data_IF_608168889067
#
_entry.id   IF_608168889067
#
_cell.length_a   1.000
_cell.length_b   1.000
_cell.length_c   1.000
_cell.angle_alpha   90.00
_cell.angle_beta   90.00
_cell.angle_gamma   90.00
#
_symmetry.space_group_name_H-M   'P 1'
#
loop_
_entity.id
_entity.type
_entity.pdbx_description
1 polymer ?
#
# COMPACT_ATOMS: atom_id res chain seq x y z
N UNK A 1 12.83 -23.44 3.71
CA UNK A 1 12.39 -21.84 4.10
C UNK A 1 13.85 -21.23 3.78
N UNK A 2 14.79 -21.57 3.89
CA UNK A 2 16.03 -20.78 3.58
C UNK A 2 16.74 -20.16 2.01
N UNK A 3 15.70 -21.45 1.10
CA UNK A 3 16.00 -21.09 -0.29
C UNK A 3 14.80 -20.19 -1.07
N UNK A 4 13.92 -19.92 -0.28
CA UNK A 4 12.97 -18.99 -0.39
C UNK A 4 12.99 -17.47 -0.19
N UNK A 5 14.34 -17.31 0.90
CA UNK A 5 14.27 -15.92 1.12
C UNK A 5 15.71 -15.36 0.37
N UNK A 6 16.59 -16.40 -0.01
CA UNK A 6 17.63 -16.25 -1.04
C UNK A 6 17.18 -16.15 -1.69
N UNK A 7 16.73 -16.62 -2.83
CA UNK A 7 15.57 -16.37 -3.96
C UNK A 7 15.01 -15.08 -4.24
N UNK A 8 14.19 -14.56 -3.32
CA UNK A 8 13.86 -13.49 -3.06
C UNK A 8 15.68 -11.87 -3.07
N UNK A 9 16.07 -12.19 -2.51
CA UNK A 9 16.85 -11.46 -2.46
C UNK A 9 17.87 -11.51 -3.89
N UNK A 10 18.42 -12.31 -4.59
CA UNK A 10 19.05 -12.68 -5.67
C UNK A 10 17.83 -12.15 -7.07
N UNK A 11 16.85 -11.83 -6.59
CA UNK A 11 15.16 -11.22 -7.37
C UNK A 11 15.28 -9.61 -7.26
N UNK A 12 15.49 -9.68 -5.86
CA UNK A 12 15.65 -8.04 -6.01
C UNK A 12 16.91 -7.33 -6.78
N UNK A 13 17.87 -7.65 -6.53
CA UNK A 13 19.41 -7.80 -7.03
C UNK A 13 19.24 -7.60 -8.43
N UNK A 14 18.59 -8.39 -8.97
CA UNK A 14 19.09 -9.13 -10.69
C UNK A 14 17.78 -8.66 -11.43
N UNK A 15 16.84 -8.73 -10.87
CA UNK A 15 15.22 -8.97 -11.90
C UNK A 15 15.08 -7.13 -11.57
N UNK A 16 15.30 -6.09 -10.69
CA UNK A 16 14.65 -4.33 -10.52
C UNK A 16 15.68 -3.51 -11.05
N UNK A 17 14.46 -2.51 -11.73
CA UNK A 17 15.87 -1.56 -12.17
C UNK A 17 15.61 -0.66 -10.79
N UNK A 18 16.79 -0.49 -10.16
CA UNK A 18 17.78 0.43 -9.18
C UNK A 18 17.10 2.07 -9.67
N UNK A 19 16.72 2.68 -10.86
CA UNK A 19 15.91 3.96 -10.46
C UNK A 19 14.76 3.74 -10.69
N UNK A 20 13.77 3.07 -11.11
CA UNK A 20 12.54 3.13 -10.67
C UNK A 20 12.57 2.74 -9.20
N UNK A 21 12.96 1.95 -8.58
CA UNK A 21 13.10 1.49 -7.09
C UNK A 21 13.45 2.66 -6.23
N UNK A 22 14.54 3.73 -7.02
CA UNK A 22 14.58 4.86 -5.60
C UNK A 22 13.70 6.20 -6.05
N UNK A 23 12.95 6.14 -7.48
CA UNK A 23 11.52 6.74 -7.72
C UNK A 23 10.42 6.39 -6.55
N UNK A 24 10.37 5.19 -6.77
CA UNK A 24 8.98 4.52 -6.06
C UNK A 24 9.45 4.79 -4.20
N UNK A 25 10.97 4.92 -4.05
CA UNK A 25 11.19 5.48 -2.82
C UNK A 25 10.95 7.22 -2.30
N UNK A 26 11.40 8.07 -2.88
CA UNK A 26 11.15 9.36 -3.17
C UNK A 26 9.78 9.46 -3.45
N UNK A 27 9.08 8.59 -3.98
CA UNK A 27 7.77 9.51 -4.13
C UNK A 27 6.87 8.50 -2.60
N UNK A 28 7.38 7.91 -2.37
CA UNK A 28 6.54 6.80 -1.06
C UNK A 28 7.00 8.10 -0.04
N UNK A 29 8.53 8.75 0.38
CA UNK A 29 8.72 10.03 1.40
C UNK A 29 7.77 11.10 0.97
N UNK A 30 8.07 11.75 0.31
CA UNK A 30 7.11 12.56 -0.47
C UNK A 30 5.59 12.35 0.12
N UNK A 31 5.27 11.58 -0.83
CA UNK A 31 3.65 11.16 -0.68
C UNK A 31 3.35 10.91 1.10
N UNK A 32 4.35 10.41 1.75
CA UNK A 32 3.88 10.12 3.71
C UNK A 32 3.85 11.74 3.93
N UNK A 33 4.78 12.32 3.90
CA UNK A 33 5.21 13.60 4.24
C UNK A 33 3.70 14.26 4.06
N UNK A 34 3.70 14.56 2.72
CA UNK A 34 2.40 15.39 1.71
C UNK A 34 0.71 14.80 2.74
N UNK A 35 0.94 13.90 2.80
CA UNK A 35 -0.15 13.25 3.65
C UNK A 35 -0.45 13.54 4.97
N UNK A 36 0.70 13.24 5.79
CA UNK A 36 0.87 13.91 7.07
C UNK A 36 0.45 15.15 6.62
N UNK A 37 1.31 16.39 5.98
CA UNK A 37 0.87 17.62 6.63
C UNK A 37 -0.39 18.01 5.95
N UNK A 38 -1.19 17.37 5.19
CA UNK A 38 -2.22 17.52 4.97
C UNK A 38 -3.33 17.12 6.34
N UNK A 39 -3.04 15.99 6.64
CA UNK A 39 -3.57 15.59 7.57
C UNK A 39 -4.23 16.89 8.85
N UNK A 40 -2.41 16.77 9.29
CA UNK A 40 -2.06 18.20 10.36
C UNK A 40 -2.59 19.18 10.19
N UNK A 41 -2.72 19.42 8.95
CA UNK A 41 -3.67 20.78 8.61
C UNK A 41 -4.97 20.74 8.14
N UNK A 42 -5.74 19.31 8.44
CA UNK A 42 -7.24 19.32 8.24
C UNK A 42 -7.65 19.29 9.98
N UNK A 43 -6.40 18.93 10.62
CA UNK A 43 -6.62 18.81 12.37
C UNK A 43 -6.53 20.28 13.13
N UNK A 44 -5.98 21.38 12.29
CA UNK A 44 -6.17 22.80 12.62
C UNK A 44 -7.07 23.46 12.27
N UNK A 45 -8.34 23.02 11.47
CA UNK A 45 -9.54 23.37 11.14
C UNK A 45 -10.67 22.77 11.96
N UNK A 46 -11.87 23.22 11.38
CA UNK A 46 -13.35 23.07 12.05
C UNK A 46 -14.01 23.13 11.26
N UNK A 47 -15.11 22.45 11.76
CA UNK A 47 -16.12 21.77 10.81
C UNK A 47 -15.91 21.58 9.04
N UNK A 48 -16.59 21.94 7.98
CA UNK A 48 -16.40 21.26 6.49
C UNK A 48 -15.15 21.32 6.15
N UNK A 49 -13.78 22.63 6.43
CA UNK A 49 -12.74 22.73 6.24
C UNK A 49 -12.02 21.54 6.94
N UNK A 50 -12.17 21.23 7.55
CA UNK A 50 -11.79 19.88 8.21
C UNK A 50 -11.91 18.43 7.79
N UNK A 51 -13.13 18.41 7.13
CA UNK A 51 -13.63 17.09 6.67
C UNK A 51 -12.69 17.34 5.26
N UNK A 52 -13.13 18.46 4.97
CA UNK A 52 -12.67 18.36 3.02
C UNK A 52 -10.94 18.59 3.24
N UNK A 53 -10.10 18.64 4.18
CA UNK A 53 -8.58 18.86 4.08
C UNK A 53 -8.51 16.75 4.23
N UNK A 54 -9.26 16.16 5.05
CA UNK A 54 -9.22 15.13 5.71
C UNK A 54 -9.60 14.23 4.80
N UNK A 55 -10.42 14.61 3.75
CA UNK A 55 -10.47 13.86 2.67
C UNK A 55 -9.07 13.49 1.49
N UNK A 56 -9.07 14.69 1.40
CA UNK A 56 -7.79 15.22 0.56
C UNK A 56 -6.61 14.56 1.68
N UNK A 57 -6.17 14.39 2.59
CA UNK A 57 -5.25 13.65 3.30
C UNK A 57 -5.15 12.02 3.19
N UNK A 58 -6.77 11.55 3.13
CA UNK A 58 -6.63 10.03 2.97
C UNK A 58 -6.78 9.63 1.25
N UNK A 59 -6.84 10.03 0.54
CA UNK A 59 -6.78 10.44 -1.11
C UNK A 59 -5.28 10.21 -1.52
N UNK A 60 -5.03 10.78 -1.02
CA UNK A 60 -3.49 11.37 -0.53
C UNK A 60 -2.32 10.11 -0.35
N UNK A 61 -2.85 9.80 0.74
CA UNK A 61 -2.27 8.51 1.52
C UNK A 61 -2.37 7.25 0.37
N UNK A 62 -3.84 6.84 -0.28
CA UNK A 62 -4.19 5.77 -0.72
C UNK A 62 -3.22 5.74 -2.19
N UNK A 63 -3.54 6.98 -2.65
CA UNK A 63 -2.41 6.86 -4.21
C UNK A 63 -1.18 6.97 -3.88
N UNK A 64 -0.50 7.22 -2.54
CA UNK A 64 1.10 7.13 -2.41
C UNK A 64 1.30 5.64 -2.31
N UNK A 65 0.42 4.90 -1.62
CA UNK A 65 0.73 3.43 -0.85
C UNK A 65 0.38 2.49 -2.77
N UNK A 66 -0.67 3.22 -3.12
CA UNK A 66 -0.98 2.99 -4.65
C UNK A 66 0.24 3.13 -5.88
N UNK A 67 0.91 4.67 -5.75
CA UNK A 67 1.68 4.70 -6.42
C UNK A 67 3.45 3.90 -6.31
N UNK A 68 3.58 3.89 -4.77
CA UNK A 68 4.87 3.15 -4.44
C UNK A 68 4.65 1.75 -4.82
N UNK A 69 3.47 1.11 -4.71
CA UNK A 69 3.44 0.04 -5.14
C UNK A 69 3.29 -0.68 -6.67
N UNK A 70 2.72 0.73 -7.74
CA UNK A 70 3.32 0.00 -8.95
C UNK A 70 4.06 0.88 -10.03
N UNK A 71 4.88 1.25 -9.13
CA UNK A 71 6.30 1.87 -9.71
C UNK A 71 7.20 0.85 -9.13
N UNK A 72 7.18 0.11 -8.00
CA UNK A 72 7.83 -1.01 -7.80
C UNK A 72 7.56 -2.23 -8.93
N UNK A 73 6.64 -2.34 -9.18
CA UNK A 73 5.95 -3.61 -10.13
C UNK A 73 6.53 -3.38 -11.87
N UNK A 74 6.72 -1.46 -11.74
CA UNK A 74 7.39 -1.36 -13.21
C UNK A 74 8.77 -1.48 -12.95
N UNK A 75 9.69 -1.52 -11.80
CA UNK A 75 10.77 -1.88 -12.27
C UNK A 75 11.04 -3.05 -11.98
N UNK A 76 10.41 -3.99 -11.83
CA UNK A 76 10.16 -5.57 -12.15
C UNK A 76 10.84 -5.73 -13.45
N UNK A 77 11.74 -7.05 -13.82
CA UNK A 77 12.24 -6.84 -14.92
C UNK A 77 11.92 -7.96 -15.71
N UNK A 78 11.21 -8.95 -16.11
CA UNK A 78 10.69 -10.24 -15.68
C UNK A 78 11.18 -10.62 -16.66
N UNK A 79 12.14 -10.15 -18.01
CA UNK A 79 12.64 -10.91 -19.26
C UNK A 79 11.68 -10.99 -19.88
N UNK A 80 10.39 -10.49 -20.08
CA UNK A 80 9.20 -10.54 -20.95
C UNK A 80 8.12 -9.44 -20.85
N UNK A 81 7.71 -9.10 -21.61
CA UNK A 81 6.45 -8.02 -22.08
C UNK A 81 5.51 -7.88 -20.70
N UNK A 82 5.26 -7.26 -19.69
CA UNK A 82 4.22 -7.07 -18.95
C UNK A 82 3.44 -6.04 -18.99
N UNK A 83 2.29 -5.66 -18.46
CA UNK A 83 0.86 -4.68 -18.88
C UNK A 83 0.51 -4.81 -17.04
N UNK A 84 -0.85 -4.14 -17.69
CA UNK A 84 -1.14 -3.99 -16.21
C UNK A 84 -3.30 -3.90 -16.58
N UNK A 85 -3.92 -4.59 -15.84
CA UNK A 85 -5.12 -5.16 -16.23
C UNK A 85 -5.50 -3.82 -15.80
N UNK A 86 -6.58 -2.66 -16.26
CA UNK A 86 -6.64 -1.09 -15.86
C UNK A 86 -8.05 -1.76 -14.83
N UNK A 87 -8.87 -2.32 -14.65
CA UNK A 87 -10.09 -2.56 -14.10
C UNK A 87 -9.61 -2.61 -12.42
N UNK A 88 -8.84 -3.94 -12.45
CA UNK A 88 -7.79 -4.39 -11.09
C UNK A 88 -7.18 -3.78 -10.61
N UNK A 89 -6.47 -2.77 -11.53
CA UNK A 89 -5.60 -1.37 -11.24
C UNK A 89 -6.18 -0.12 -10.48
N UNK A 90 -7.55 -0.24 -11.20
CA UNK A 90 -8.21 1.27 -10.44
C UNK A 90 -9.22 0.88 -9.26
N UNK A 91 -9.23 -1.31 -8.92
CA UNK A 91 -10.02 -1.24 -7.95
C UNK A 91 -9.03 -1.32 -6.81
N UNK A 92 -7.64 -2.07 -7.30
CA UNK A 92 -6.84 -1.62 -5.89
C UNK A 92 -6.47 -0.26 -5.75
N UNK A 93 -6.88 0.41 -6.26
CA UNK A 93 -6.47 2.35 -5.88
C UNK A 93 -7.43 2.45 -4.85
N UNK A 94 -8.64 1.80 -5.31
CA UNK A 94 -10.16 2.18 -4.63
C UNK A 94 -9.92 1.47 -3.29
N UNK A 95 -9.50 0.46 -3.38
CA UNK A 95 -9.46 -0.46 -2.22
C UNK A 95 -8.32 -0.05 -0.64
N UNK A 96 -7.39 0.75 -1.58
CA UNK A 96 -6.81 1.71 -0.50
C UNK A 96 -7.12 2.95 0.00
N UNK A 97 -7.42 3.60 -1.15
CA UNK A 97 -8.54 4.83 -0.44
C UNK A 97 -9.38 4.57 0.85
N UNK A 98 -10.61 3.53 0.75
CA UNK A 98 -11.64 3.15 1.13
C UNK A 98 -11.32 2.80 2.21
N UNK A 99 -10.00 1.60 2.13
CA UNK A 99 -9.58 0.88 3.51
C UNK A 99 -8.36 2.05 4.60
N UNK A 100 -7.65 2.68 4.46
CA UNK A 100 -7.19 3.47 4.66
C UNK A 100 -8.12 5.05 5.46
N UNK A 101 -9.24 5.51 4.26
CA UNK A 101 -10.50 6.58 5.14
C UNK A 101 -11.05 5.51 6.29
N UNK A 102 -11.71 4.36 6.11
CA UNK A 102 -11.94 3.71 7.06
C UNK A 102 -11.88 3.38 8.28
N UNK A 103 -10.46 3.23 8.07
CA UNK A 103 -9.18 3.01 9.57
C UNK A 103 -9.12 4.01 10.20
N UNK A 104 -9.10 5.22 9.45
CA UNK A 104 -8.49 6.88 9.82
C UNK A 104 -10.11 7.23 10.31
N UNK A 105 -11.11 6.61 10.19
CA UNK A 105 -12.52 7.60 10.36
C UNK A 105 -12.76 6.78 12.15
N UNK A 106 -12.65 5.05 11.75
CA UNK A 106 -12.44 4.54 13.18
C UNK A 106 -11.28 5.42 14.10
N UNK A 107 -10.06 5.45 13.65
CA UNK A 107 -9.35 5.71 14.73
C UNK A 107 -9.82 7.07 15.15
N UNK A 108 -10.10 7.73 14.46
CA UNK A 108 -10.68 9.49 15.25
C UNK A 108 -11.65 9.25 15.83
N UNK A 109 -12.83 8.18 16.19
CA UNK A 109 -13.20 8.46 17.08
C UNK A 109 -13.45 7.03 18.01
N UNK A 110 -12.41 6.67 17.93
CA UNK A 110 -11.71 5.31 18.65
C UNK A 110 -11.27 6.00 20.03
N UNK A 111 -12.09 5.06 21.39
CA UNK A 111 -11.80 5.63 22.65
C UNK A 111 -10.61 4.30 23.46
N UNK A 112 -9.90 4.13 23.71
CA UNK A 112 -9.07 3.39 24.12
C UNK A 112 -8.04 2.17 23.25
N UNK A 113 -6.83 1.86 23.90
CA UNK A 113 -6.32 0.64 22.75
C UNK A 113 -6.49 -0.16 21.63
N UNK A 114 -7.88 -0.80 22.17
CA UNK A 114 -7.79 -1.69 21.90
C UNK A 114 -8.83 -1.24 19.93
N UNK A 115 -9.45 -0.27 20.38
CA UNK A 115 -9.90 0.31 19.41
C UNK A 115 -9.57 0.89 18.07
N UNK A 116 -8.36 1.96 18.79
CA UNK A 116 -7.00 1.96 18.20
C UNK A 116 -6.32 0.82 17.42
N UNK A 117 -5.92 -0.19 17.88
CA UNK A 117 -5.77 -1.55 16.92
C UNK A 117 -6.61 -2.00 15.79
N UNK A 118 -8.02 -1.85 16.67
CA UNK A 118 -8.75 -2.76 15.13
C UNK A 118 -9.11 -1.17 14.12
N UNK A 119 -8.59 0.03 14.34
CA UNK A 119 -8.45 0.97 13.40
C UNK A 119 -7.49 0.66 12.65
N UNK A 120 -6.12 0.38 13.07
CA UNK A 120 -5.19 0.28 12.40
C UNK A 120 -5.22 -1.06 11.35
N UNK A 121 -6.18 -2.44 12.08
CA UNK A 121 -6.15 -3.27 11.00
C UNK A 121 -6.80 -3.11 10.08
N UNK A 122 -7.65 -2.40 9.91
CA UNK A 122 -8.50 -2.40 9.02
C UNK A 122 -7.70 -1.03 7.94
N UNK A 123 -6.80 -0.29 8.08
CA UNK A 123 -5.82 -0.08 7.56
C UNK A 123 -4.84 -0.77 6.67
N UNK A 124 -4.31 -1.53 7.41
CA UNK A 124 -3.67 -3.34 7.38
C UNK A 124 -4.43 -3.89 6.45
N UNK A 125 -5.17 -4.13 6.27
CA UNK A 125 -6.48 -4.83 5.22
C UNK A 125 -6.31 -4.35 3.98
N UNK A 126 -7.00 -2.73 4.23
CA UNK A 126 -6.85 -2.00 2.87
C UNK A 126 -5.50 -2.08 2.43
N UNK A 127 -4.47 -1.91 2.90
CA UNK A 127 -3.07 -1.98 2.11
C UNK A 127 -2.77 -3.18 1.27
N UNK A 128 -2.77 -4.37 2.26
CA UNK A 128 -2.99 -5.45 1.96
C UNK A 128 -4.11 -5.92 0.94
N UNK A 129 -5.09 -5.62 0.66
CA UNK A 129 -5.94 -5.71 -0.75
C UNK A 129 -5.43 -5.11 -1.92
N UNK A 130 -5.06 -3.83 -1.90
CA UNK A 130 -4.19 -3.46 -2.39
C UNK A 130 -2.91 -3.86 -3.04
N UNK A 131 -2.39 -4.37 -2.12
CA UNK A 131 -1.39 -5.69 -2.61
C UNK A 131 -1.30 -6.50 -3.69
N UNK A 132 -2.71 -7.25 -3.26
CA UNK A 132 -2.50 -8.25 -3.42
C UNK A 132 -3.32 -8.61 -4.78
N UNK A 133 -4.13 -7.55 -4.98
CA UNK A 133 -5.14 -6.39 -5.93
C UNK A 133 -4.59 -6.47 -6.64
N UNK A 134 -3.46 -5.01 -6.70
CA UNK A 134 -2.28 -4.69 -7.58
C UNK A 134 -1.15 -6.17 -7.66
N UNK A 135 -0.72 -7.14 -7.63
CA UNK A 135 -0.35 -8.18 -8.30
C UNK A 135 -1.23 -8.77 -8.82
N UNK A 136 -2.25 -9.09 -8.66
CA UNK A 136 -3.12 -9.75 -9.60
C UNK A 136 -3.84 -8.53 -10.95
N UNK A 137 -3.50 -7.17 -10.75
CA UNK A 137 -3.35 -6.52 -12.07
C UNK A 137 -2.09 -6.71 -13.15
N UNK A 138 -1.07 -6.83 -12.87
CA UNK A 138 -0.02 -7.55 -13.09
C UNK A 138 -0.02 -8.51 -14.13
N UNK A 139 -0.46 -8.23 -15.58
CA UNK A 139 -0.23 -9.55 -16.55
C UNK A 139 1.46 -9.12 -16.89
N UNK A 140 1.74 -10.99 -17.38
CA UNK A 140 2.98 -10.85 -18.30
C UNK A 140 2.60 -12.54 -19.30
N UNK A 141 3.50 -11.86 -20.23
CA UNK A 141 3.00 -13.14 -21.38
C UNK A 141 3.14 -14.73 -20.58
N UNK A 142 3.63 -15.07 -19.31
CA UNK A 142 3.69 -16.23 -18.33
C UNK A 142 2.50 -16.54 -17.35
N UNK A 143 2.86 -17.15 -16.39
CA UNK A 143 1.85 -17.71 -15.40
C UNK A 143 2.66 -16.93 -14.22
N UNK A 144 1.97 -16.41 -13.17
CA UNK A 144 2.32 -16.16 -11.91
C UNK A 144 1.70 -17.00 -10.98
N UNK A 145 2.79 -17.93 -10.22
CA UNK A 145 2.45 -18.78 -9.32
C UNK A 145 2.40 -17.90 -7.49
N UNK A 146 1.56 -17.91 -7.08
CA UNK A 146 2.01 -17.55 -5.62
C UNK A 146 2.21 -18.34 -4.64
N UNK A 147 3.39 -18.37 -4.30
CA UNK A 147 3.77 -19.22 -3.17
C UNK A 147 3.17 -18.22 -1.53
N UNK A 148 2.01 -19.65 -1.27
CA UNK A 148 1.13 -19.25 0.05
C UNK A 148 2.38 -18.72 0.99
N UNK A 149 3.33 -19.55 1.54
CA UNK A 149 4.15 -19.90 2.38
C UNK A 149 4.87 -18.62 2.32
N UNK A 150 4.79 -17.81 1.23
CA UNK A 150 5.48 -16.31 1.29
C UNK A 150 3.91 -15.39 1.68
N UNK A 151 2.92 -15.83 0.78
CA UNK A 151 1.97 -14.31 1.02
C UNK A 151 1.60 -14.76 2.65
N UNK A 152 1.58 -15.92 2.95
CA UNK A 152 0.57 -16.16 4.40
C UNK A 152 1.51 -15.29 5.31
N UNK A 153 2.98 -15.63 5.59
CA UNK A 153 3.33 -14.50 6.80
C UNK A 153 3.38 -13.35 6.31
N UNK A 154 3.57 -12.92 5.33
CA UNK A 154 3.39 -11.69 4.84
C UNK A 154 1.84 -10.66 5.34
N UNK A 155 1.16 -11.66 4.92
CA UNK A 155 -0.52 -10.98 5.94
C UNK A 155 -0.16 -10.93 6.86
N UNK A 156 0.08 -12.33 8.27
CA UNK A 156 0.39 -12.34 9.22
C UNK A 156 0.87 -11.56 10.23
N UNK A 157 1.86 -11.24 9.65
CA UNK A 157 2.63 -10.15 9.73
C UNK A 157 2.87 -8.75 9.70
N UNK A 158 1.77 -8.01 9.00
CA UNK A 158 1.70 -7.20 8.24
C UNK A 158 0.41 -6.17 9.15
N UNK A 159 -0.54 -7.01 9.42
CA UNK A 159 -1.79 -6.87 10.17
C UNK A 159 -1.58 -6.39 11.65
N UNK A 160 -0.94 -7.39 12.37
CA UNK A 160 -0.59 -6.87 13.79
C UNK A 160 0.81 -5.42 13.68
N UNK A 161 1.20 -5.03 12.66
CA UNK A 161 2.23 -3.96 12.51
C UNK A 161 1.36 -3.00 12.17
N UNK A 162 0.53 -2.99 11.47
CA UNK A 162 -0.61 -2.16 11.18
C UNK A 162 -1.50 -1.82 12.49
N UNK A 163 -2.26 -2.30 12.91
CA UNK A 163 -2.77 -2.69 14.41
C UNK A 163 -2.01 -2.12 15.42
N UNK A 164 -0.77 -1.84 15.64
CA UNK A 164 0.13 -1.56 16.47
C UNK A 164 0.66 0.01 16.42
N UNK A 165 0.66 0.77 15.01
CA UNK A 165 0.98 2.30 14.63
C UNK A 165 0.12 2.79 15.18
#
# INVERSE_FOLDING_TARGET
MIGSLSSVFACIRHAHDARLMAVAGVVCAIGIYASFALAYHAARHEGRVRTYWGLVSVTASGCTAWATHFIVLLAFKPGMPAAFDPVLTFISLSCAIVGIGTGVSIAIRARGTVRQFIAGLVVGIGVATLHYVGQAAYLVQGSVSWDLGLVLPSIVASLPISGLA
#
